data_IF_947008248455
#
_entry.id   IF_947008248455
#
_cell.length_a   1.000
_cell.length_b   1.000
_cell.length_c   1.000
_cell.angle_alpha   90.00
_cell.angle_beta   90.00
_cell.angle_gamma   90.00
#
_symmetry.space_group_name_H-M   'P 1'
#
loop_
_entity.id
_entity.type
_entity.pdbx_description
1 polymer ?
#
# COMPACT_ATOMS: atom_id res chain seq x y z
N UNK A 1 1.09 13.51 -5.94
CA UNK A 1 1.14 11.64 -4.55
C UNK A 1 0.02 11.13 -4.38
N UNK A 2 0.15 9.53 -4.44
CA UNK A 2 -1.49 8.84 -4.21
C UNK A 2 -2.34 9.19 -2.77
N UNK A 3 -2.90 9.63 -3.01
CA UNK A 3 -3.34 9.94 -1.16
C UNK A 3 -3.77 8.65 -0.26
N UNK A 4 -3.84 7.34 -0.99
CA UNK A 4 -4.04 5.93 -0.47
C UNK A 4 -2.41 5.91 0.03
N UNK A 5 -1.38 6.04 -0.79
CA UNK A 5 -0.25 5.53 -0.87
C UNK A 5 0.70 6.33 0.25
N UNK A 6 -0.46 7.67 0.83
CA UNK A 6 0.42 8.82 2.06
C UNK A 6 -0.07 7.88 3.36
N UNK A 7 -1.26 7.58 3.23
CA UNK A 7 -1.35 7.27 4.62
C UNK A 7 -1.40 5.89 4.99
N UNK A 8 -1.07 4.81 3.56
CA UNK A 8 -0.45 3.44 4.16
C UNK A 8 0.86 3.71 4.60
N UNK A 9 1.96 4.60 4.09
CA UNK A 9 3.08 4.87 4.30
C UNK A 9 3.11 4.89 5.60
N UNK A 10 2.72 6.46 5.73
CA UNK A 10 2.65 6.98 7.60
C UNK A 10 2.36 6.21 8.30
N UNK A 11 1.26 4.93 7.86
CA UNK A 11 1.03 3.89 9.50
C UNK A 11 1.87 3.07 9.31
N UNK A 12 2.61 2.55 7.64
CA UNK A 12 3.86 2.03 7.82
C UNK A 12 4.68 2.01 8.73
N UNK A 13 5.47 3.20 8.47
CA UNK A 13 6.78 4.04 9.52
C UNK A 13 6.41 3.70 10.71
N UNK A 14 5.36 4.27 11.06
CA UNK A 14 4.89 4.31 13.06
C UNK A 14 4.75 2.85 13.70
N UNK A 15 4.09 1.76 12.23
CA UNK A 15 4.29 0.28 12.85
C UNK A 15 5.59 -0.01 12.85
N UNK A 16 6.58 0.16 12.05
CA UNK A 16 7.74 -0.60 11.54
C UNK A 16 9.02 0.15 12.87
N UNK A 17 8.53 1.45 13.41
CA UNK A 17 9.52 2.01 14.82
C UNK A 17 9.05 0.81 15.95
N UNK A 18 7.83 0.35 16.21
CA UNK A 18 8.31 -0.79 17.34
C UNK A 18 8.41 -2.26 16.64
N UNK A 19 8.86 -2.74 15.31
CA UNK A 19 8.91 -4.29 14.81
C UNK A 19 10.70 -4.31 15.08
N UNK A 20 10.84 -5.33 14.51
CA UNK A 20 12.34 -6.28 14.46
C UNK A 20 11.96 -6.20 12.84
N UNK A 21 13.01 -6.34 12.24
CA UNK A 21 13.46 -6.19 10.93
C UNK A 21 13.19 -7.63 9.85
N UNK A 22 12.75 -8.74 10.70
CA UNK A 22 11.94 -9.64 10.19
C UNK A 22 10.74 -9.86 10.08
N UNK A 23 10.19 -8.99 11.36
CA UNK A 23 8.86 -8.65 11.56
C UNK A 23 7.87 -7.50 10.15
N UNK A 24 8.86 -6.69 9.85
CA UNK A 24 8.12 -6.05 8.61
C UNK A 24 8.23 -6.82 7.47
N UNK A 25 8.53 -7.60 7.07
CA UNK A 25 8.89 -8.10 5.51
C UNK A 25 6.98 -8.88 5.31
N UNK A 26 5.97 -9.52 6.29
CA UNK A 26 5.22 -10.04 6.23
C UNK A 26 3.99 -8.98 6.32
N UNK A 27 4.77 -7.83 6.66
CA UNK A 27 3.61 -6.32 6.45
C UNK A 27 3.99 -5.77 4.76
N UNK A 28 4.93 -5.84 4.69
CA UNK A 28 5.31 -5.55 3.17
C UNK A 28 4.74 -6.35 2.21
N UNK A 29 5.39 -7.56 2.44
CA UNK A 29 4.51 -7.87 1.09
C UNK A 29 2.80 -8.21 1.61
N UNK A 30 2.55 -8.30 2.57
CA UNK A 30 0.61 -7.62 2.16
C UNK A 30 0.55 -6.31 1.96
N UNK A 31 1.41 -5.42 2.02
CA UNK A 31 1.14 -4.51 1.31
C UNK A 31 1.15 -4.13 -0.39
N UNK A 32 2.19 -5.18 -0.51
CA UNK A 32 2.70 -5.03 -2.31
C UNK A 32 1.57 -5.56 -2.93
N UNK A 33 1.23 -6.72 -2.38
CA UNK A 33 0.01 -7.73 -3.25
C UNK A 33 -1.00 -6.66 -3.13
N UNK A 34 -1.59 -5.63 -2.12
CA UNK A 34 -2.91 -5.45 -2.26
C UNK A 34 -2.30 -4.26 -3.42
N UNK A 35 -1.71 -3.58 -3.48
CA UNK A 35 -1.05 -2.44 -4.20
C UNK A 35 -1.25 -2.92 -5.41
N UNK A 36 -0.74 -4.09 -5.98
CA UNK A 36 -0.86 -4.48 -7.68
C UNK A 36 -2.34 -4.76 -7.85
N UNK A 37 -3.42 -5.21 -6.66
CA UNK A 37 -4.34 -5.05 -7.19
C UNK A 37 -5.43 -4.32 -7.17
N UNK A 38 -4.65 -2.76 -6.69
CA UNK A 38 -5.73 -1.75 -6.69
C UNK A 38 -5.38 -0.50 -7.96
N UNK A 39 -6.30 0.34 -8.00
CA UNK A 39 -6.46 1.50 -9.08
C UNK A 39 -4.57 2.32 -9.16
N UNK A 40 -4.51 2.76 -8.07
CA UNK A 40 -3.17 3.77 -7.94
C UNK A 40 -1.51 3.43 -8.69
N UNK A 41 -1.64 2.18 -8.37
CA UNK A 41 -0.35 1.84 -8.53
C UNK A 41 -0.01 1.25 -9.94
N UNK A 42 -1.16 1.23 -10.99
CA UNK A 42 -1.40 1.03 -12.41
C UNK A 42 -1.42 2.51 -12.60
N UNK A 43 -1.97 3.12 -12.06
CA UNK A 43 -2.42 4.79 -12.82
C UNK A 43 -0.57 5.69 -12.63
N UNK A 44 -0.32 4.97 -11.47
CA UNK A 44 0.98 5.56 -11.09
C UNK A 44 2.47 5.03 -12.43
N UNK A 45 2.07 4.23 -12.13
CA UNK A 45 2.92 3.06 -13.57
C UNK A 45 2.28 4.31 -15.24
N UNK A 46 1.32 4.21 -15.34
CA UNK A 46 0.79 5.04 -16.16
C UNK A 46 1.39 6.35 -16.94
N UNK A 47 0.85 7.00 -15.78
CA UNK A 47 1.34 8.30 -15.93
C UNK A 47 3.02 8.77 -15.75
N UNK A 48 3.99 7.91 -15.08
CA UNK A 48 5.41 7.84 -15.00
C UNK A 48 5.72 7.43 -16.14
N UNK A 49 5.62 6.16 -16.94
CA UNK A 49 6.61 5.20 -17.32
C UNK A 49 5.86 4.68 -18.71
N UNK A 50 4.47 4.77 -18.72
CA UNK A 50 3.65 3.95 -19.79
C UNK A 50 3.83 5.83 -21.13
N UNK A 51 2.65 6.77 -20.38
CA UNK A 51 2.43 7.85 -20.90
C UNK A 51 3.36 8.91 -20.64
N UNK A 52 3.47 8.86 -19.93
CA UNK A 52 4.69 10.05 -19.07
C UNK A 52 4.35 11.49 -19.10
N UNK A 53 3.01 11.52 -18.49
CA UNK A 53 2.58 13.00 -18.89
C UNK A 53 2.33 13.34 -17.29
N UNK A 54 3.09 12.76 -16.45
CA UNK A 54 2.93 13.11 -14.86
C UNK A 54 1.68 14.05 -14.15
N UNK A 55 0.87 13.63 -14.61
CA UNK A 55 -0.84 13.94 -14.35
C UNK A 55 -1.61 12.58 -13.98
N UNK A 56 -1.10 11.77 -12.44
CA UNK A 56 -1.50 10.54 -12.55
C UNK A 56 -3.42 11.05 -11.64
N UNK A 57 -4.55 10.07 -11.71
CA UNK A 57 -5.99 10.22 -11.72
C UNK A 57 -5.87 9.66 -10.43
N UNK A 58 -5.52 9.92 -9.06
CA UNK A 58 -5.58 9.33 -8.39
C UNK A 58 -6.67 9.11 -7.52
N UNK A 59 -6.96 7.78 -6.98
CA UNK A 59 -8.45 7.07 -6.86
C UNK A 59 -8.57 6.55 -5.20
N UNK A 60 -8.78 7.09 -4.38
CA UNK A 60 -9.51 8.66 -3.81
C UNK A 60 -8.76 9.81 -4.32
N UNK A 61 -9.19 11.02 -4.75
CA UNK A 61 -8.35 11.89 -5.14
C UNK A 61 -7.49 12.74 -4.15
N UNK A 62 -8.25 12.53 -3.05
CA UNK A 62 -8.06 13.46 -1.83
C UNK A 62 -7.18 13.17 -0.49
N UNK A 63 -6.55 13.44 0.43
CA UNK A 63 -6.60 12.53 1.92
C UNK A 63 -7.63 12.17 2.56
N UNK A 64 -8.68 13.35 2.79
CA UNK A 64 -10.47 13.05 3.22
C UNK A 64 -10.66 11.61 2.84
N UNK A 65 -11.01 11.76 1.55
CA UNK A 65 -11.63 10.35 0.72
C UNK A 65 -11.07 8.95 0.91
N UNK A 66 -9.88 8.94 1.60
CA UNK A 66 -9.07 7.46 2.29
C UNK A 66 -10.14 7.27 3.31
N UNK A 67 -10.64 6.06 3.43
CA UNK A 67 -11.29 5.83 4.36
C UNK A 67 -10.72 5.14 5.40
N UNK A 68 -10.96 4.77 6.50
CA UNK A 68 -9.87 4.09 7.57
C UNK A 68 -9.91 2.43 7.14
N UNK A 69 -11.35 1.99 6.71
CA UNK A 69 -11.66 0.76 6.57
C UNK A 69 -10.82 -0.02 5.24
N UNK A 70 -10.46 1.10 4.04
CA UNK A 70 -9.41 1.32 2.92
C UNK A 70 -7.62 0.95 3.44
N UNK A 71 -7.46 1.82 4.42
CA UNK A 71 -6.73 1.43 4.99
C UNK A 71 -6.22 0.44 5.94
N UNK A 72 -6.89 0.31 7.04
CA UNK A 72 -7.27 -1.65 7.45
C UNK A 72 -6.82 -2.87 6.48
N UNK A 73 -7.73 -2.49 5.50
CA UNK A 73 -7.44 -3.77 4.22
C UNK A 73 -6.17 -3.85 3.85
N UNK A 74 -5.22 -2.92 3.58
CA UNK A 74 -4.19 -2.67 3.21
C UNK A 74 -2.93 -3.16 4.45
N UNK A 75 -3.22 -3.40 5.55
CA UNK A 75 -2.92 -4.03 7.05
C UNK A 75 -3.27 -5.65 7.03
N UNK A 76 -4.66 -6.06 6.74
CA UNK A 76 -5.34 -7.05 7.28
C UNK A 76 -4.29 -8.18 6.47
N UNK A 77 -4.63 -9.48 7.45
CA UNK A 77 -3.72 -10.56 7.08
C UNK A 77 -4.42 -11.23 5.72
N UNK A 78 -3.40 -12.22 5.13
CA UNK A 78 -4.10 -13.06 4.40
C UNK A 78 -5.06 -14.17 4.87
N UNK A 79 -5.98 -14.81 4.00
CA UNK A 79 -6.23 -16.42 4.97
C UNK A 79 -4.81 -17.05 4.90
N UNK A 80 -4.59 -18.14 5.69
CA UNK A 80 -3.87 -19.37 5.89
C UNK A 80 -2.38 -19.28 5.27
N UNK A 81 -2.35 -18.43 4.07
CA UNK A 81 -1.07 -18.35 3.50
C UNK A 81 0.24 -17.77 4.30
N UNK A 82 0.05 -16.87 4.85
CA UNK A 82 0.82 -15.96 5.32
C UNK A 82 2.14 -16.70 6.67
N UNK A 83 1.68 -18.17 6.43
CA UNK A 83 2.79 -19.57 7.52
C UNK A 83 4.00 -19.41 6.78
N UNK A 84 4.34 -19.28 5.53
CA UNK A 84 5.16 -19.50 4.88
C UNK A 84 6.16 -18.72 4.86
N UNK A 85 6.24 -17.48 4.70
CA UNK A 85 7.08 -16.19 4.97
C UNK A 85 8.02 -16.09 6.58
N UNK A 86 7.39 -16.49 7.38
CA UNK A 86 7.77 -16.62 8.78
C UNK A 86 8.46 -17.58 9.01
N UNK A 87 9.60 -18.98 8.09
CA UNK A 87 10.19 -19.70 8.26
C UNK A 87 11.82 -18.97 8.20
#
# INVERSE_FOLDING_TARGET
MSPTSLKITFRQILLGKKLKFSEVFPIEFRLSQRFICDHDFHEGCRAILIDKDKNPKWQPSTLKEVSESKVEYYFSKFDEVEKELIV
#
